data_IF_738039139517
#
_entry.id   IF_738039139517
#
_cell.length_a   1.000
_cell.length_b   1.000
_cell.length_c   1.000
_cell.angle_alpha   90.00
_cell.angle_beta   90.00
_cell.angle_gamma   90.00
#
_symmetry.space_group_name_H-M   'P 1'
#
loop_
_entity.id
_entity.type
_entity.pdbx_description
1 polymer ?
#
# COMPACT_ATOMS: atom_id res chain seq x y z
N UNK A 1 5.10 -7.63 -7.14
CA UNK A 1 5.20 -6.80 -5.59
C UNK A 1 6.45 -6.82 -5.14
N UNK A 2 6.70 -5.93 -4.66
CA UNK A 2 8.25 -5.80 -3.77
C UNK A 2 7.44 -5.59 -2.37
N UNK A 3 6.46 -5.10 -1.88
CA UNK A 3 6.58 -4.98 -0.58
C UNK A 3 5.06 -5.53 0.12
N UNK A 4 5.07 -5.86 1.39
CA UNK A 4 3.80 -6.76 1.93
C UNK A 4 3.48 -5.36 2.61
N UNK A 5 2.24 -5.33 2.70
CA UNK A 5 1.25 -4.20 3.50
C UNK A 5 1.06 -4.79 5.02
N UNK A 6 1.83 -3.95 5.76
CA UNK A 6 1.46 -4.04 7.51
C UNK A 6 0.04 -3.89 7.60
N UNK A 7 -0.92 -4.85 7.06
CA UNK A 7 -2.78 -4.82 8.06
C UNK A 7 -2.58 -5.98 8.98
N UNK A 8 -3.34 -5.36 9.89
CA UNK A 8 -3.51 -5.81 11.19
C UNK A 8 -3.90 -7.34 10.96
N UNK A 9 -4.89 -8.03 10.24
CA UNK A 9 -5.12 -9.12 9.58
C UNK A 9 -3.71 -9.97 9.07
N UNK A 10 -2.58 -9.62 8.87
CA UNK A 10 -1.52 -10.51 8.11
C UNK A 10 -1.12 -11.43 9.46
N UNK A 11 -1.24 -12.63 9.11
CA UNK A 11 -0.81 -13.12 11.00
C UNK A 11 0.46 -13.11 11.36
N UNK A 12 1.78 -12.54 11.03
CA UNK A 12 2.65 -12.22 11.73
C UNK A 12 2.23 -10.86 12.34
N UNK A 13 1.51 -9.98 11.76
CA UNK A 13 1.21 -8.53 12.25
C UNK A 13 0.47 -8.79 13.52
N UNK A 14 -0.62 -9.60 13.52
CA UNK A 14 -1.53 -9.98 14.53
C UNK A 14 -0.79 -10.45 15.39
N UNK A 15 0.08 -11.44 15.23
CA UNK A 15 0.78 -12.65 16.34
C UNK A 15 1.33 -11.18 17.22
N UNK A 16 2.64 -10.08 16.51
CA UNK A 16 2.82 -9.22 17.05
C UNK A 16 2.44 -8.44 17.89
N UNK A 17 1.00 -7.95 17.42
CA UNK A 17 0.45 -7.25 18.18
C UNK A 17 -0.44 -7.88 19.50
N UNK A 18 -0.98 -8.89 19.58
CA UNK A 18 -1.02 -9.78 20.58
C UNK A 18 -0.18 -10.10 21.15
N UNK A 19 1.40 -10.60 21.13
CA UNK A 19 2.24 -10.64 22.31
C UNK A 19 2.23 -9.16 22.79
N UNK A 20 2.34 -7.88 22.20
CA UNK A 20 2.59 -6.88 23.31
C UNK A 20 1.72 -5.99 23.54
N UNK A 21 0.61 -7.08 24.25
CA UNK A 21 -0.96 -6.68 24.83
C UNK A 21 -1.79 -6.22 23.95
N UNK A 22 -1.99 -5.75 22.69
CA UNK A 22 -2.48 -5.34 21.79
C UNK A 22 -3.64 -6.62 21.43
N UNK A 23 -4.77 -5.29 21.00
CA UNK A 23 -5.42 -6.28 20.18
C UNK A 23 -6.08 -5.99 18.89
N UNK A 24 -6.19 -6.81 18.15
CA UNK A 24 -6.84 -6.41 16.72
C UNK A 24 -8.60 -6.82 16.56
N UNK A 25 -9.46 -6.45 16.12
CA UNK A 25 -10.59 -6.07 16.53
C UNK A 25 -11.42 -5.67 14.88
N UNK A 26 -12.38 -6.33 13.97
CA UNK A 26 -13.03 -6.37 13.42
C UNK A 26 -14.53 -6.00 13.23
N UNK A 27 -15.06 -4.75 12.81
CA UNK A 27 -16.23 -4.33 12.58
C UNK A 27 -17.37 -4.89 11.68
N UNK A 28 -18.51 -5.20 11.54
CA UNK A 28 -19.13 -5.60 10.45
C UNK A 28 -19.15 -4.95 9.35
N UNK A 29 -18.17 -5.48 8.04
CA UNK A 29 -18.41 -4.66 6.95
C UNK A 29 -17.19 -3.75 6.53
N UNK A 30 -16.32 -3.49 8.08
CA UNK A 30 -15.16 -2.77 7.64
C UNK A 30 -13.74 -3.53 7.77
N UNK A 31 -12.65 -2.91 7.58
CA UNK A 31 -11.46 -3.65 7.69
C UNK A 31 -10.80 -3.87 9.16
N UNK A 32 -9.56 -4.74 9.28
CA UNK A 32 -9.33 -4.98 10.46
C UNK A 32 -8.56 -3.89 11.32
N UNK A 33 -8.70 -3.73 12.43
CA UNK A 33 -7.91 -2.47 13.20
C UNK A 33 -7.23 -3.14 14.34
N UNK A 34 -6.26 -2.28 14.84
CA UNK A 34 -5.28 -2.40 16.37
C UNK A 34 -5.80 -1.49 16.80
N UNK A 35 -6.35 -1.60 18.34
CA UNK A 35 -7.18 -0.85 19.67
C UNK A 35 -7.88 -0.46 19.04
N UNK A 36 -9.03 -0.50 17.86
CA UNK A 36 -10.10 -0.03 17.24
C UNK A 36 -9.66 1.16 16.85
N UNK A 37 -8.21 1.57 16.48
CA UNK A 37 -8.12 3.18 16.05
C UNK A 37 -7.43 2.98 14.70
N UNK A 38 -6.45 1.90 14.22
CA UNK A 38 -5.34 1.93 13.36
C UNK A 38 -6.00 0.60 12.32
N UNK A 39 -6.14 1.01 11.06
CA UNK A 39 -6.51 -0.38 9.84
C UNK A 39 -4.49 -0.82 9.40
N UNK A 40 -3.59 -0.15 9.84
CA UNK A 40 -2.38 -0.45 9.78
C UNK A 40 -2.08 -1.15 10.89
N UNK A 41 -0.57 -1.82 11.13
CA UNK A 41 0.46 -2.67 12.26
C UNK A 41 1.48 -1.63 12.30
N UNK A 42 1.78 -1.04 11.34
CA UNK A 42 3.52 -0.29 11.94
C UNK A 42 2.66 1.07 11.50
N UNK A 43 3.40 2.31 11.84
CA UNK A 43 3.18 3.53 11.40
C UNK A 43 4.27 4.46 12.01
N UNK A 44 4.81 5.47 11.36
CA UNK A 44 5.46 6.70 11.98
C UNK A 44 4.84 7.71 13.04
N UNK A 45 3.51 7.88 12.57
CA UNK A 45 3.22 9.14 13.62
C UNK A 45 3.15 8.43 14.77
N UNK A 46 3.16 9.41 16.05
CA UNK A 46 2.50 9.15 17.17
C UNK A 46 0.97 8.86 17.65
N UNK A 47 0.51 7.55 17.39
CA UNK A 47 -0.56 7.55 18.27
C UNK A 47 -0.83 7.40 19.64
N UNK A 48 -2.05 7.90 20.09
CA UNK A 48 -2.58 7.41 21.63
C UNK A 48 -2.58 5.89 21.66
N UNK A 49 -1.81 5.20 21.09
CA UNK A 49 -1.53 3.59 21.08
C UNK A 49 -0.20 3.83 20.98
N UNK A 50 0.27 2.31 21.95
CA UNK A 50 1.49 2.20 22.61
C UNK A 50 2.51 1.59 21.28
N UNK A 51 3.63 2.27 21.36
CA UNK A 51 4.95 2.08 20.36
C UNK A 51 5.05 1.06 20.68
N UNK A 52 4.94 0.10 21.48
CA UNK A 52 5.30 -1.45 21.53
C UNK A 52 4.09 -2.50 20.33
N UNK A 53 2.98 -1.96 20.86
CA UNK A 53 1.57 -2.31 19.79
C UNK A 53 1.97 -2.11 18.28
N UNK A 54 2.00 -0.87 18.28
CA UNK A 54 2.43 -0.03 16.62
C UNK A 54 3.40 0.63 16.62
N UNK A 55 4.43 -0.30 16.01
CA UNK A 55 5.98 0.12 15.41
C UNK A 55 6.54 0.80 14.63
N UNK A 56 7.35 2.03 14.45
CA UNK A 56 7.72 2.74 13.65
C UNK A 56 9.04 1.84 13.08
N UNK A 57 8.61 0.40 12.82
CA UNK A 57 9.96 -0.33 12.22
C UNK A 57 9.68 -0.77 10.82
N UNK A 58 10.22 -0.38 9.88
CA UNK A 58 10.03 -0.47 8.19
C UNK A 58 10.37 -1.86 8.03
N UNK A 59 10.05 -2.90 6.75
CA UNK A 59 10.64 -3.77 6.53
C UNK A 59 11.71 -3.48 5.38
N UNK A 60 12.93 -3.82 5.65
CA UNK A 60 14.18 -3.57 4.23
C UNK A 60 13.94 -4.55 3.64
N UNK A 61 13.91 -4.31 1.87
CA UNK A 61 14.06 -4.95 1.09
C UNK A 61 15.58 -4.68 -0.22
N UNK A 62 15.90 -5.53 -0.49
CA UNK A 62 16.66 -5.24 -1.21
C UNK A 62 16.98 -6.23 -2.47
N UNK A 63 16.31 -5.27 -3.79
CA UNK A 63 15.96 -5.83 -4.92
C UNK A 63 17.43 -5.29 -5.86
N UNK A 64 18.02 -6.28 -6.80
CA UNK A 64 18.63 -5.83 -7.44
C UNK A 64 18.12 -5.95 -9.08
N UNK A 65 17.60 -4.73 -10.01
CA UNK A 65 17.83 -4.35 -10.86
C UNK A 65 18.18 -5.22 -11.89
N UNK A 66 17.37 -6.20 -12.48
CA UNK A 66 17.10 -7.23 -13.54
C UNK A 66 16.81 -6.25 -15.11
N UNK A 67 17.79 -6.72 -16.35
CA UNK A 67 17.59 -6.26 -17.61
C UNK A 67 16.00 -6.10 -18.01
N UNK A 68 15.56 -6.98 -17.92
CA UNK A 68 13.49 -6.86 -17.82
C UNK A 68 13.12 -5.97 -16.69
N UNK A 69 13.70 -4.85 -15.66
CA UNK A 69 13.19 -4.23 -15.02
C UNK A 69 13.19 -2.95 -15.34
N UNK A 70 11.84 -2.48 -16.36
CA UNK A 70 11.59 -1.18 -16.63
C UNK A 70 11.13 -0.04 -15.72
N UNK A 71 10.37 -0.10 -15.19
CA UNK A 71 9.86 0.96 -14.25
C UNK A 71 9.66 0.10 -12.34
N UNK A 72 9.53 0.99 -11.42
CA UNK A 72 9.01 0.55 -10.41
C UNK A 72 7.65 1.52 -10.04
N UNK A 73 6.61 1.45 -9.22
CA UNK A 73 5.17 2.05 -9.36
C UNK A 73 5.34 2.10 -7.80
N UNK A 74 4.64 3.37 -7.16
CA UNK A 74 4.52 3.25 -5.50
C UNK A 74 3.51 4.20 -5.95
N UNK A 75 2.33 3.36 -5.02
CA UNK A 75 1.34 4.13 -4.58
C UNK A 75 0.48 3.92 -3.63
N UNK A 76 -0.50 4.98 -3.01
CA UNK A 76 -1.09 4.66 -1.69
C UNK A 76 -2.26 3.77 -1.78
N UNK A 77 -2.77 3.12 -0.39
CA UNK A 77 -3.98 2.39 -0.51
C UNK A 77 -5.12 2.55 -0.76
N UNK A 78 -5.52 3.55 -1.14
CA UNK A 78 -6.31 4.47 -2.31
C UNK A 78 -6.69 4.26 -3.93
N UNK A 79 -5.13 3.35 -4.09
CA UNK A 79 -5.23 2.94 -5.24
C UNK A 79 -5.39 1.57 -5.38
N UNK A 80 -4.39 0.72 -4.53
CA UNK A 80 -4.47 -0.64 -4.28
C UNK A 80 -6.06 -1.57 -3.60
N UNK A 81 -6.43 -0.75 -3.27
CA UNK A 81 -8.02 -1.30 -2.89
C UNK A 81 -8.80 -1.24 -3.65
N UNK A 82 -8.50 -0.28 -5.14
CA UNK A 82 -9.74 -0.60 -6.18
C UNK A 82 -8.77 -1.24 -7.59
N UNK A 83 -7.65 -1.65 -7.40
CA UNK A 83 -7.06 -2.09 -8.34
C UNK A 83 -5.92 -2.98 -8.07
N UNK A 84 -5.63 -4.27 -8.67
CA UNK A 84 -4.25 -5.33 -8.80
C UNK A 84 -3.30 -4.66 -9.48
N UNK A 85 -2.15 -5.28 -8.53
CA UNK A 85 -0.85 -5.04 -9.00
C UNK A 85 -0.26 -5.03 -10.19
N UNK A 86 -0.91 -6.58 -11.21
CA UNK A 86 -0.99 -6.48 -12.58
C UNK A 86 -1.56 -5.99 -13.15
N UNK A 87 -3.12 -5.47 -13.14
CA UNK A 87 -3.63 -4.62 -13.73
C UNK A 87 -3.53 -3.04 -14.07
N UNK A 88 -2.42 -2.58 -12.58
CA UNK A 88 -1.50 -0.92 -12.91
C UNK A 88 -0.12 -1.58 -13.52
N UNK A 89 0.33 -2.58 -13.47
CA UNK A 89 1.24 -2.86 -14.38
C UNK A 89 1.39 -3.12 -15.49
N UNK A 90 0.33 -3.65 -16.29
CA UNK A 90 -0.02 -3.54 -17.83
C UNK A 90 -0.36 -2.43 -18.26
N UNK A 91 -1.43 -1.29 -17.20
CA UNK A 91 -1.65 -0.20 -17.91
C UNK A 91 -0.72 0.62 -17.83
N UNK A 92 0.50 0.43 -17.29
CA UNK A 92 1.93 1.15 -17.35
C UNK A 92 2.68 0.91 -18.69
N UNK A 93 3.00 -0.32 -18.49
CA UNK A 93 4.05 -1.45 -19.54
C UNK A 93 3.38 -0.85 -20.88
N UNK A 94 1.82 -0.45 -21.15
CA UNK A 94 1.03 -0.22 -22.77
C UNK A 94 1.59 0.94 -23.17
N UNK A 95 1.89 1.86 -21.94
CA UNK A 95 1.72 3.33 -22.70
C UNK A 95 3.40 3.65 -22.18
N UNK A 96 4.29 3.06 -21.20
CA UNK A 96 5.33 4.00 -21.09
C UNK A 96 6.62 4.34 -22.67
N UNK A 97 6.31 3.52 -23.53
CA UNK A 97 7.19 3.57 -24.75
C UNK A 97 6.74 5.07 -25.67
N UNK A 98 5.00 4.98 -25.41
CA UNK A 98 4.66 6.35 -26.04
C UNK A 98 4.29 7.66 -25.89
N UNK A 99 4.47 7.37 -23.95
CA UNK A 99 3.57 9.11 -23.50
C UNK A 99 4.33 9.03 -22.35
N UNK A 100 4.55 9.96 -21.91
CA UNK A 100 5.52 10.95 -21.32
C UNK A 100 4.62 10.65 -19.53
N UNK A 101 5.76 10.36 -18.57
CA UNK A 101 5.27 9.88 -16.80
C UNK A 101 3.80 10.14 -16.57
N UNK A 102 4.20 11.28 -16.74
CA UNK A 102 3.44 12.24 -16.17
C UNK A 102 1.32 12.45 -16.89
N UNK A 103 1.69 11.77 -18.03
CA UNK A 103 0.52 11.96 -19.01
C UNK A 103 -0.51 10.08 -18.45
N UNK A 104 0.81 9.37 -18.03
CA UNK A 104 0.33 8.00 -17.52
C UNK A 104 -0.55 8.13 -15.99
N UNK A 105 0.34 8.67 -15.24
CA UNK A 105 -0.07 8.89 -14.18
C UNK A 105 -1.45 9.52 -13.91
N UNK A 106 -1.82 10.95 -14.47
CA UNK A 106 -3.22 11.20 -14.95
C UNK A 106 -4.42 10.80 -15.29
N UNK A 107 -4.01 9.61 -16.76
CA UNK A 107 -5.00 9.09 -16.82
C UNK A 107 -5.27 7.59 -15.94
N UNK A 108 -4.07 7.33 -15.46
CA UNK A 108 -4.25 5.95 -14.64
C UNK A 108 -5.20 6.54 -12.92
N UNK A 109 -5.18 8.24 -13.15
CA UNK A 109 -5.94 8.37 -11.69
C UNK A 109 -7.37 8.66 -12.08
N UNK A 110 -7.68 9.16 -13.61
CA UNK A 110 -8.77 9.59 -14.04
C UNK A 110 -9.77 8.01 -14.19
N UNK A 111 -8.90 7.30 -14.93
CA UNK A 111 -9.82 5.22 -15.16
C UNK A 111 -10.07 5.34 -13.44
N UNK A 112 -9.43 6.05 -12.20
CA UNK A 112 -9.41 4.82 -11.13
C UNK A 112 -10.59 5.78 -10.33
N UNK A 113 -10.63 7.29 -10.58
CA UNK A 113 -11.75 8.00 -9.77
C UNK A 113 -13.05 7.31 -10.35
N UNK A 114 -13.09 7.16 -11.48
CA UNK A 114 -14.50 6.36 -12.15
C UNK A 114 -14.81 5.24 -11.28
N UNK A 115 -13.49 4.59 -10.25
CA UNK A 115 -14.00 3.38 -9.45
C UNK A 115 -15.03 3.35 -8.25
N UNK A 116 -14.89 4.95 -7.91
CA UNK A 116 -15.87 5.09 -6.86
C UNK A 116 -15.20 5.72 -5.17
N UNK A 117 -13.73 5.39 -5.75
CA UNK A 117 -12.61 5.64 -4.25
C UNK A 117 -12.86 6.78 -3.83
N UNK A 118 -13.22 6.44 -2.56
CA UNK A 118 -13.20 7.95 -1.99
C UNK A 118 -12.07 8.51 -0.71
N UNK A 119 -11.21 7.71 -0.86
CA UNK A 119 -9.95 7.51 -0.62
C UNK A 119 -8.40 8.63 -1.24
N UNK A 120 -7.79 9.19 -0.79
CA UNK A 120 -6.76 9.90 -0.97
C UNK A 120 -6.09 9.23 -1.78
N UNK A 121 -5.43 9.68 -3.15
CA UNK A 121 -4.80 9.13 -4.51
C UNK A 121 -3.70 9.57 -4.74
N UNK A 122 -1.99 8.97 -4.42
CA UNK A 122 -1.17 8.80 -4.96
C UNK A 122 -0.52 7.79 -5.71
N UNK A 123 0.20 8.39 -6.33
CA UNK A 123 1.29 7.46 -7.72
C UNK A 123 2.26 8.17 -8.19
N UNK A 124 3.31 7.39 -7.68
CA UNK A 124 4.89 7.74 -7.95
C UNK A 124 5.63 6.87 -9.02
N UNK A 125 5.66 6.95 -9.92
CA UNK A 125 6.37 5.78 -11.45
C UNK A 125 7.75 6.59 -11.28
N UNK A 126 9.14 5.22 -11.15
CA UNK A 126 10.25 5.76 -12.02
C UNK A 126 11.10 4.82 -12.96
N UNK A 127 10.69 5.34 -13.84
CA UNK A 127 11.82 4.49 -14.40
C UNK A 127 12.87 4.33 -14.80
N UNK A 128 13.36 3.30 -14.77
CA UNK A 128 14.94 2.42 -14.36
C UNK A 128 15.97 2.13 -16.23
#
# INVERSE_FOLDING_TARGET
MLLRDHKPNVRQEEECIRRTGGRVTKYKDDVPHVENQLAVSRALLEYSIDKHIIPALPDIIQYSKQSSTAYIIFACDGIWDVINNQQVGTFVSNKISSNILQDIISQLLDEYLKLETMDNMSVYIVKL
#
